data_IF_633659621608
#
_entry.id   IF_633659621608
#
_cell.length_a   1.000
_cell.length_b   1.000
_cell.length_c   1.000
_cell.angle_alpha   90.00
_cell.angle_beta   90.00
_cell.angle_gamma   90.00
#
_symmetry.space_group_name_H-M   'P 1'
#
loop_
_entity.id
_entity.type
_entity.pdbx_description
1 polymer ?
#
# COMPACT_ATOMS: atom_id res chain seq x y z
N UNK A 1 29.43 0.34 5.53
CA UNK A 1 29.16 -0.05 6.86
C UNK A 1 27.30 0.70 6.18
N UNK A 2 26.37 -0.18 6.13
CA UNK A 2 25.88 -1.77 6.51
C UNK A 2 25.81 -2.21 5.13
N UNK A 3 26.32 -3.68 4.69
CA UNK A 3 25.72 -4.42 3.28
C UNK A 3 24.59 -4.82 3.83
N UNK A 4 23.41 -5.25 2.86
CA UNK A 4 22.36 -5.45 3.00
C UNK A 4 22.09 -7.01 3.63
N UNK A 5 21.42 -6.86 4.52
CA UNK A 5 20.95 -8.37 5.00
C UNK A 5 19.98 -9.20 4.07
N UNK A 6 20.34 -10.19 3.52
CA UNK A 6 19.71 -10.74 3.01
C UNK A 6 18.13 -11.34 3.49
N UNK A 7 16.91 -10.62 2.84
CA UNK A 7 15.61 -10.86 3.66
C UNK A 7 15.90 -12.73 4.43
N UNK A 8 15.55 -12.56 5.26
CA UNK A 8 15.43 -13.95 6.28
C UNK A 8 13.70 -15.00 5.28
N UNK A 9 13.62 -16.20 5.56
CA UNK A 9 12.38 -16.36 4.87
C UNK A 9 10.83 -16.04 5.52
N UNK A 10 11.10 -15.49 6.81
CA UNK A 10 9.74 -15.19 7.46
C UNK A 10 9.69 -13.73 7.57
N UNK A 11 11.06 -12.64 6.88
CA UNK A 11 10.80 -11.48 6.72
C UNK A 11 9.89 -11.06 4.96
N UNK A 12 10.43 -12.27 4.16
CA UNK A 12 9.40 -12.15 2.79
C UNK A 12 7.94 -12.39 3.04
N UNK A 13 7.41 -13.13 3.62
CA UNK A 13 6.40 -13.06 4.13
C UNK A 13 5.55 -12.10 5.05
N UNK A 14 6.42 -11.75 6.27
CA UNK A 14 5.66 -10.26 6.58
C UNK A 14 5.70 -9.10 5.51
N UNK A 15 6.82 -9.16 4.48
CA UNK A 15 7.33 -7.79 3.92
C UNK A 15 5.81 -8.01 3.00
N UNK A 16 5.29 -9.06 2.10
CA UNK A 16 4.21 -9.41 1.48
C UNK A 16 3.10 -9.11 2.31
N UNK A 17 2.70 -9.76 3.48
CA UNK A 17 1.47 -9.38 4.40
C UNK A 17 1.58 -7.66 4.43
N UNK A 18 2.37 -7.40 4.74
CA UNK A 18 2.66 -5.87 4.87
C UNK A 18 2.34 -5.15 3.73
N UNK A 19 2.73 -5.02 2.58
CA UNK A 19 2.18 -4.85 1.09
C UNK A 19 0.67 -5.06 0.99
N UNK A 20 -0.16 -5.87 1.36
CA UNK A 20 -1.26 -6.16 1.16
C UNK A 20 -1.97 -5.58 1.74
N UNK A 21 -1.70 -5.42 3.22
CA UNK A 21 -2.70 -4.68 4.17
C UNK A 21 -2.26 -3.03 3.74
N UNK A 22 -1.28 -1.98 3.57
CA UNK A 22 -1.41 -1.06 2.96
C UNK A 22 -2.25 -0.84 1.43
N UNK A 23 -2.49 -2.03 0.73
CA UNK A 23 -3.07 -1.85 -0.69
C UNK A 23 -4.60 -1.88 -0.27
N UNK A 24 -5.03 -2.77 0.66
CA UNK A 24 -6.21 -3.31 1.41
C UNK A 24 -6.91 -2.12 1.84
N UNK A 25 -6.37 -0.72 2.60
CA UNK A 25 -7.00 0.38 3.49
C UNK A 25 -6.38 1.60 2.77
N UNK A 26 -5.66 1.59 1.46
CA UNK A 26 -5.88 2.39 0.24
C UNK A 26 -7.06 3.29 0.07
N UNK A 27 -7.30 4.54 0.12
CA UNK A 27 -8.11 5.18 -0.61
C UNK A 27 -7.92 5.44 -2.27
N UNK A 28 -6.57 5.26 -2.33
CA UNK A 28 -6.30 5.75 -3.93
C UNK A 28 -4.84 4.86 -4.22
N UNK A 29 -4.58 4.78 -4.90
CA UNK A 29 -3.38 4.04 -5.84
C UNK A 29 -3.11 4.40 -7.26
N UNK A 30 -1.79 4.77 -7.08
CA UNK A 30 -1.69 4.71 -8.30
C UNK A 30 -0.56 3.81 -8.68
N UNK A 31 -1.22 3.18 -10.03
CA UNK A 31 -0.43 2.32 -10.73
C UNK A 31 0.87 3.18 -11.62
N UNK A 32 1.77 3.66 -11.24
CA UNK A 32 3.21 4.18 -11.44
C UNK A 32 3.65 3.38 -12.51
N UNK A 33 4.38 3.46 -13.80
CA UNK A 33 5.43 3.33 -14.59
C UNK A 33 4.37 2.38 -15.77
N UNK A 34 3.53 3.15 -16.15
CA UNK A 34 2.42 1.98 -17.30
C UNK A 34 3.21 2.61 -18.63
N UNK A 35 4.17 3.62 -18.70
CA UNK A 35 5.08 3.29 -20.00
C UNK A 35 6.43 2.21 -20.26
N UNK A 36 6.48 1.33 -18.90
CA UNK A 36 7.23 0.60 -19.19
C UNK A 36 6.88 -0.69 -18.76
N UNK A 37 5.78 -0.94 -18.78
CA UNK A 37 4.83 -2.31 -18.69
C UNK A 37 4.16 -2.64 -20.00
N UNK A 38 3.78 -3.36 -20.08
CA UNK A 38 3.08 -4.02 -21.02
C UNK A 38 1.54 -3.55 -20.81
N UNK A 39 0.48 -3.55 -21.76
CA UNK A 39 -0.86 -3.35 -21.71
C UNK A 39 -1.52 -4.89 -20.99
N UNK A 40 -0.80 -5.57 -21.16
CA UNK A 40 -1.47 -6.58 -20.01
C UNK A 40 -1.05 -6.84 -18.76
N UNK A 41 0.35 -6.15 -18.31
CA UNK A 41 1.11 -6.58 -17.13
C UNK A 41 -0.03 -5.53 -16.38
N UNK A 42 0.24 -4.47 -16.89
CA UNK A 42 -1.29 -3.23 -16.42
C UNK A 42 -2.25 -3.57 -16.07
N UNK A 43 -2.99 -4.49 -17.13
CA UNK A 43 -4.18 -4.81 -16.51
C UNK A 43 -4.27 -5.94 -15.30
N UNK A 44 -3.23 -6.84 -15.76
CA UNK A 44 -3.09 -7.98 -14.25
C UNK A 44 -2.71 -7.17 -13.20
N UNK A 45 -2.30 -6.63 -12.88
CA UNK A 45 -1.86 -5.95 -11.55
C UNK A 45 -2.63 -4.37 -11.31
N UNK A 46 -3.72 -4.17 -12.00
CA UNK A 46 -5.08 -3.36 -11.75
C UNK A 46 -6.23 -4.65 -10.97
N UNK A 47 -6.15 -6.08 -11.40
CA UNK A 47 -7.15 -6.44 -11.75
C UNK A 47 -6.80 -7.05 -10.18
N UNK A 48 -5.37 -7.10 -9.56
CA UNK A 48 -4.88 -8.01 -8.59
C UNK A 48 -5.30 -6.76 -7.37
N UNK A 49 -4.70 -5.55 -7.71
CA UNK A 49 -5.45 -4.46 -6.75
C UNK A 49 -6.88 -4.36 -6.50
N UNK A 50 -7.15 -4.41 -7.85
CA UNK A 50 -9.32 -4.74 -7.27
C UNK A 50 -9.68 -6.21 -6.63
N UNK A 51 -8.90 -6.92 -6.64
CA UNK A 51 -9.39 -7.84 -5.99
C UNK A 51 -9.00 -8.11 -4.34
N UNK A 52 -8.11 -7.48 -3.97
CA UNK A 52 -7.38 -7.33 -2.71
C UNK A 52 -8.39 -5.51 -1.95
N UNK A 53 -8.29 -4.41 -3.34
CA UNK A 53 -9.36 -3.63 -2.76
C UNK A 53 -10.25 -3.14 -3.68
N UNK A 54 -11.49 -3.25 -3.59
CA UNK A 54 -12.38 -2.78 -4.66
C UNK A 54 -12.62 -1.50 -4.26
N UNK A 55 -12.75 -0.90 -3.57
CA UNK A 55 -12.96 0.45 -3.11
C UNK A 55 -12.33 1.87 -3.95
N UNK A 56 -11.04 1.22 -3.84
CA UNK A 56 -10.17 2.11 -3.95
C UNK A 56 -10.40 2.90 -5.44
N UNK A 57 -9.92 4.19 -5.57
CA UNK A 57 -9.73 4.86 -6.76
C UNK A 57 -8.16 4.51 -7.72
N UNK A 58 -8.27 4.17 -8.48
CA UNK A 58 -7.13 3.71 -9.37
C UNK A 58 -6.64 4.53 -10.13
N UNK A 59 -5.51 5.07 -10.16
CA UNK A 59 -5.17 6.16 -11.17
C UNK A 59 -3.75 5.44 -12.03
N UNK A 60 -3.80 5.61 -13.25
CA UNK A 60 -2.50 5.01 -14.09
C UNK A 60 -1.60 6.31 -14.21
N UNK A 61 0.10 6.30 -13.75
CA UNK A 61 0.84 6.95 -13.99
C UNK A 61 2.48 6.84 -14.53
N UNK A 62 2.94 7.81 -15.03
CA UNK A 62 4.25 7.54 -15.28
C UNK A 62 4.72 8.27 -14.63
N UNK A 63 6.01 7.96 -14.04
CA UNK A 63 6.63 9.24 -13.14
C UNK A 63 5.92 9.79 -11.88
N UNK A 64 5.00 8.83 -11.36
CA UNK A 64 3.79 9.75 -10.34
C UNK A 64 3.32 10.66 -10.83
N UNK A 65 3.32 11.45 -12.13
CA UNK A 65 2.85 12.30 -12.29
C UNK A 65 0.97 12.56 -12.16
N UNK A 66 0.71 13.28 -11.19
CA UNK A 66 -0.83 12.97 -10.84
C UNK A 66 -1.51 14.65 -10.10
N UNK A 67 -2.39 14.76 -11.05
CA UNK A 67 -3.24 16.00 -10.00
C UNK A 67 -2.98 15.83 -8.43
N UNK A 68 -2.78 17.33 -8.02
CA UNK A 68 -2.70 16.78 -6.65
C UNK A 68 -4.07 16.66 -5.47
N UNK A 69 -4.94 16.87 -6.28
CA UNK A 69 -6.38 16.90 -5.20
C UNK A 69 -6.98 15.37 -5.65
N UNK A 70 -5.86 14.58 -6.41
CA UNK A 70 -6.30 13.29 -6.87
C UNK A 70 -5.63 12.34 -5.56
N UNK A 71 -5.10 12.94 -5.02
CA UNK A 71 -4.05 12.19 -4.04
C UNK A 71 -4.00 13.11 -2.27
N UNK A 72 -4.43 14.32 -2.71
CA UNK A 72 -4.70 15.15 -1.37
C UNK A 72 -6.09 15.89 -1.33
N UNK A 73 -6.77 15.81 -0.08
CA UNK A 73 -8.52 16.14 0.22
C UNK A 73 -8.73 15.59 -1.03
N UNK A 74 -9.21 14.51 -0.97
CA UNK A 74 -9.53 13.46 -1.98
C UNK A 74 -10.84 13.35 -1.43
N UNK A 75 -11.25 13.35 0.03
CA UNK A 75 -12.86 13.48 0.53
C UNK A 75 -13.29 11.98 0.50
N UNK A 76 -12.32 11.31 0.22
CA UNK A 76 -12.56 9.72 0.60
C UNK A 76 -12.93 8.90 1.32
N UNK A 77 -12.00 9.09 2.91
CA UNK A 77 -11.87 8.67 4.03
C UNK A 77 -13.62 8.68 4.70
N UNK A 78 -13.55 7.36 4.64
CA UNK A 78 -15.52 6.83 5.18
C UNK A 78 -14.48 6.22 6.56
N UNK A 79 -15.04 6.91 7.64
CA UNK A 79 -14.84 6.13 9.25
C UNK A 79 -15.83 4.60 9.12
N UNK A 80 -16.74 4.87 8.81
CA UNK A 80 -17.43 3.44 9.00
C UNK A 80 -16.86 2.37 8.28
N UNK A 81 -16.41 2.85 6.98
CA UNK A 81 -15.95 2.06 6.03
C UNK A 81 -14.71 1.39 6.61
N UNK A 82 -13.72 2.03 7.19
CA UNK A 82 -12.58 1.90 8.09
C UNK A 82 -12.71 0.96 9.34
N UNK A 83 -13.76 1.27 10.03
CA UNK A 83 -14.15 0.03 11.20
C UNK A 83 -14.71 -1.24 10.31
N UNK A 84 -15.37 -1.20 9.21
CA UNK A 84 -15.75 -2.75 8.52
C UNK A 84 -14.47 -3.56 8.08
N UNK A 85 -13.72 -2.83 7.58
CA UNK A 85 -12.47 -3.08 7.15
C UNK A 85 -11.90 -4.53 7.69
N UNK A 86 -11.31 -5.52 7.12
CA UNK A 86 -11.27 -6.74 7.45
C UNK A 86 -10.37 -6.62 9.07
N UNK A 87 -9.58 -6.47 8.89
CA UNK A 87 -8.10 -5.82 10.05
C UNK A 87 -8.55 -5.38 11.22
N UNK A 88 -9.45 -4.01 10.85
CA UNK A 88 -10.00 -3.36 12.38
C UNK A 88 -10.58 -4.24 13.19
N UNK A 89 -11.68 -5.31 12.70
CA UNK A 89 -12.21 -5.93 13.22
C UNK A 89 -11.48 -7.37 13.96
N UNK A 90 -10.25 -7.68 14.01
CA UNK A 90 -9.66 -8.63 14.57
C UNK A 90 -9.37 -8.50 16.00
N UNK A 91 -9.35 -7.22 16.25
CA UNK A 91 -8.86 -6.80 17.54
C UNK A 91 -7.57 -7.93 17.61
N UNK A 92 -6.51 -8.22 16.82
CA UNK A 92 -5.49 -8.60 17.15
C UNK A 92 -4.65 -7.48 17.68
N UNK A 93 -4.07 -7.71 18.54
CA UNK A 93 -2.86 -6.51 19.00
C UNK A 93 -1.85 -6.99 18.08
N UNK A 94 -1.73 -6.16 16.98
CA UNK A 94 -0.74 -6.30 16.15
C UNK A 94 0.14 -4.83 16.74
N UNK A 95 1.47 -5.35 16.87
CA UNK A 95 2.50 -4.31 17.31
C UNK A 95 2.71 -3.34 15.85
N UNK A 96 2.68 -2.26 16.31
CA UNK A 96 2.65 -1.04 14.93
C UNK A 96 3.84 -1.65 14.17
N UNK A 97 3.99 -1.96 12.71
CA UNK A 97 5.15 -2.15 11.93
C UNK A 97 6.17 -1.69 11.98
N UNK A 98 6.70 -0.67 12.77
CA UNK A 98 7.46 0.11 13.06
C UNK A 98 8.08 -0.64 14.27
N UNK A 99 7.54 -1.20 15.41
CA UNK A 99 7.98 -2.43 15.67
C UNK A 99 8.23 -3.44 15.34
N UNK A 100 7.57 -4.42 14.62
CA UNK A 100 7.55 -5.47 13.80
C UNK A 100 8.14 -5.63 13.05
N UNK A 101 8.72 -4.92 12.19
CA UNK A 101 10.07 -4.66 10.99
C UNK A 101 10.93 -3.78 11.32
N UNK A 102 10.67 -3.09 12.85
CA UNK A 102 12.26 -2.04 13.08
C UNK A 102 12.04 -0.88 12.21
N UNK A 103 11.10 -0.22 11.89
CA UNK A 103 11.15 0.59 11.26
C UNK A 103 11.21 2.17 11.83
N UNK A 104 11.85 3.13 11.78
CA UNK A 104 12.07 4.04 12.59
C UNK A 104 12.25 5.57 12.39
N UNK A 105 11.43 6.23 12.56
CA UNK A 105 11.32 7.85 12.13
C UNK A 105 12.88 8.77 12.69
N UNK A 106 13.31 9.64 12.56
CA UNK A 106 13.72 10.60 13.04
C UNK A 106 13.66 12.07 12.24
N UNK A 107 13.27 12.97 13.33
CA UNK A 107 13.48 14.67 12.87
C UNK A 107 14.63 15.30 12.97
N UNK A 108 15.18 15.20 11.35
CA UNK A 108 16.30 16.23 11.30
C UNK A 108 15.98 17.80 11.37
N UNK A 109 16.17 18.64 12.02
CA UNK A 109 15.99 19.98 11.66
C UNK A 109 17.51 21.02 12.06
#
# INVERSE_FOLDING_TARGET
AAVGASPRPDDERALSKLLVDQVEFADVVLLNKVDLATHADVQRTRAAVRALNDRCAIAKTTRACVPFDAIVRTGRYDEEAAKRARGWMSGEAHAPESEALGVSSWVYR
#
